data_IF_489472503182
#
_entry.id   IF_489472503182
#
_cell.length_a   1.000
_cell.length_b   1.000
_cell.length_c   1.000
_cell.angle_alpha   90.00
_cell.angle_beta   90.00
_cell.angle_gamma   90.00
#
_symmetry.space_group_name_H-M   'P 1'
#
loop_
_entity.id
_entity.type
_entity.pdbx_description
1 polymer ?
#
# COMPACT_ATOMS: atom_id res chain seq x y z
N UNK A 1 -2.92 4.02 4.66
CA UNK A 1 -2.38 3.54 3.65
C UNK A 1 -1.85 4.60 2.23
N UNK A 2 -0.52 4.44 1.59
CA UNK A 2 0.00 5.91 0.82
C UNK A 2 0.59 5.05 -0.11
N UNK A 3 1.14 5.66 -1.22
CA UNK A 3 2.14 5.21 -2.37
C UNK A 3 3.13 6.31 -2.01
N UNK A 4 4.46 5.53 -2.30
CA UNK A 4 5.47 6.07 -1.81
C UNK A 4 6.61 5.97 -3.21
N UNK A 5 6.99 7.10 -4.08
CA UNK A 5 7.69 7.27 -5.25
C UNK A 5 9.23 7.36 -4.50
N UNK A 6 10.01 6.47 -4.48
CA UNK A 6 11.36 6.99 -4.44
C UNK A 6 12.16 7.05 -5.74
N UNK A 7 12.79 8.26 -6.08
CA UNK A 7 13.19 8.87 -7.05
C UNK A 7 14.93 9.26 -6.80
N UNK A 8 15.63 9.05 -7.92
CA UNK A 8 17.56 9.50 -8.00
C UNK A 8 17.56 8.89 -8.72
N UNK A 9 19.39 9.12 -9.31
CA UNK A 9 19.89 8.37 -10.04
C UNK A 9 20.31 6.98 -9.65
N UNK A 10 20.56 6.25 -10.65
CA UNK A 10 21.29 5.05 -10.69
C UNK A 10 22.41 5.10 -9.54
N UNK A 11 22.11 4.40 -8.37
CA UNK A 11 22.98 4.17 -7.56
C UNK A 11 23.07 5.21 -6.30
N UNK A 12 21.86 5.87 -6.45
CA UNK A 12 21.91 6.84 -5.37
C UNK A 12 21.12 6.45 -3.97
N UNK A 13 20.64 4.76 -4.06
CA UNK A 13 19.93 3.95 -2.67
C UNK A 13 18.70 3.93 -2.97
N UNK A 14 17.85 3.79 -3.50
CA UNK A 14 16.34 3.84 -3.98
C UNK A 14 15.44 2.65 -3.43
N UNK A 15 16.17 1.84 -3.90
CA UNK A 15 15.58 0.45 -4.01
C UNK A 15 16.11 0.12 -2.48
N UNK A 16 16.93 0.32 -2.01
CA UNK A 16 17.64 0.37 -0.44
C UNK A 16 16.80 1.04 0.68
N UNK A 17 16.53 2.09 0.16
CA UNK A 17 15.75 2.97 1.27
C UNK A 17 14.29 2.50 0.88
N UNK A 18 13.64 2.02 0.16
CA UNK A 18 12.24 1.35 -0.37
C UNK A 18 12.27 0.11 0.75
N UNK A 19 13.51 -0.72 0.83
CA UNK A 19 13.69 -2.10 1.20
C UNK A 19 13.83 -1.99 2.62
N UNK A 20 14.32 -1.02 3.02
CA UNK A 20 15.07 -0.39 4.75
C UNK A 20 13.84 -0.42 5.46
N UNK A 21 13.09 0.76 4.58
CA UNK A 21 11.53 1.34 5.63
C UNK A 21 10.40 0.64 5.05
N UNK A 22 10.30 -0.56 4.13
CA UNK A 22 9.36 -1.21 4.31
C UNK A 22 10.05 -2.46 5.09
N UNK A 23 11.16 -3.00 5.82
CA UNK A 23 11.40 -3.30 6.99
C UNK A 23 10.88 -2.77 7.84
N UNK A 24 11.55 -1.92 8.43
CA UNK A 24 11.13 -0.62 9.32
C UNK A 24 9.93 -0.22 9.39
N UNK A 25 8.67 -0.16 8.84
CA UNK A 25 7.33 0.02 9.33
C UNK A 25 6.76 -1.43 9.26
N UNK A 26 7.24 -2.42 8.58
CA UNK A 26 6.61 -3.66 9.24
C UNK A 26 6.69 -4.15 10.50
N UNK A 27 8.03 -3.82 10.75
CA UNK A 27 9.02 -4.30 12.48
C UNK A 27 7.91 -3.75 13.60
N UNK A 28 7.68 -2.61 12.87
CA UNK A 28 6.74 -1.03 14.06
C UNK A 28 5.54 -1.69 14.04
N UNK A 29 4.67 -2.00 13.12
CA UNK A 29 3.13 -2.61 12.96
C UNK A 29 3.12 -3.92 13.96
N UNK A 30 4.11 -4.54 13.54
CA UNK A 30 4.01 -5.95 14.25
C UNK A 30 4.55 -5.68 15.45
N UNK A 31 5.54 -4.70 16.70
CA UNK A 31 5.68 -4.33 17.57
C UNK A 31 4.21 -4.03 18.19
N UNK A 32 3.57 -3.32 17.34
CA UNK A 32 2.42 -2.72 17.93
C UNK A 32 1.12 -3.60 17.65
N UNK A 33 1.37 -5.08 17.70
CA UNK A 33 0.23 -6.12 17.42
C UNK A 33 -0.23 -6.21 16.07
N UNK A 34 0.37 -5.41 15.11
CA UNK A 34 -0.71 -5.43 13.87
C UNK A 34 0.33 -6.18 13.08
N UNK A 35 -0.54 -7.08 12.24
CA UNK A 35 0.09 -8.28 11.29
C UNK A 35 0.36 -7.32 10.01
N UNK A 36 1.52 -7.31 8.84
CA UNK A 36 1.87 -6.27 7.79
C UNK A 36 2.66 -7.61 6.78
N UNK A 37 1.85 -8.20 5.68
CA UNK A 37 3.01 -8.83 5.11
C UNK A 37 3.75 -7.82 4.13
N UNK A 38 4.61 -8.50 3.41
CA UNK A 38 5.65 -7.80 2.53
C UNK A 38 5.63 -8.50 0.69
N UNK A 39 5.41 -7.82 0.14
CA UNK A 39 5.46 -8.22 -1.35
C UNK A 39 6.81 -7.51 -1.96
N UNK A 40 7.34 -7.89 -3.14
CA UNK A 40 8.19 -7.40 -4.04
C UNK A 40 8.59 -7.85 -5.05
N UNK A 41 8.88 -7.63 -6.36
CA UNK A 41 8.87 -7.92 -7.60
C UNK A 41 10.44 -8.01 -7.96
N UNK A 42 10.85 -8.21 -6.90
CA UNK A 42 12.32 -8.37 -6.82
C UNK A 42 12.79 -9.37 -5.39
N UNK A 43 14.33 -10.29 -5.58
CA UNK A 43 14.16 -11.21 -3.90
C UNK A 43 14.54 -9.66 -2.93
N UNK A 44 13.28 -9.70 -2.15
CA UNK A 44 13.56 -9.00 -0.68
C UNK A 44 13.39 -9.96 0.35
N UNK A 45 13.94 -10.01 1.17
CA UNK A 45 14.07 -10.62 2.10
C UNK A 45 12.73 -10.63 3.52
N UNK A 46 12.34 -11.80 2.95
CA UNK A 46 10.74 -12.10 3.87
C UNK A 46 9.80 -11.12 3.04
N UNK A 47 10.31 -10.87 1.56
CA UNK A 47 8.90 -10.78 1.31
C UNK A 47 8.24 -12.12 0.42
N UNK A 48 7.25 -11.45 0.05
CA UNK A 48 6.17 -12.66 -0.71
C UNK A 48 6.07 -12.16 -2.01
N UNK A 49 6.44 -12.93 -3.59
CA UNK A 49 6.89 -13.19 -4.59
C UNK A 49 5.79 -12.06 -5.26
N UNK A 50 5.73 -10.97 -5.95
CA UNK A 50 4.81 -9.90 -6.48
C UNK A 50 5.67 -9.94 -8.46
N UNK A 51 5.07 -10.88 -8.70
CA UNK A 51 5.45 -11.20 -10.23
C UNK A 51 4.17 -11.22 -11.23
N UNK A 52 3.64 -11.46 -10.64
CA UNK A 52 2.31 -11.61 -11.80
C UNK A 52 0.73 -11.23 -11.04
N UNK A 53 -0.24 -10.75 -11.64
CA UNK A 53 -1.22 -10.57 -11.36
C UNK A 53 -1.81 -11.21 -9.80
N UNK A 54 -2.14 -12.26 -10.71
CA UNK A 54 -2.57 -13.55 -9.54
C UNK A 54 -1.46 -13.60 -8.10
N UNK A 55 -0.92 -13.15 -8.04
CA UNK A 55 0.27 -12.75 -6.57
C UNK A 55 -0.97 -11.93 -5.63
N UNK A 56 -1.79 -10.65 -6.55
CA UNK A 56 -2.36 -10.06 -5.50
C UNK A 56 -3.22 -10.31 -4.75
N UNK A 57 -3.89 -11.78 -5.10
CA UNK A 57 -5.08 -12.62 -4.66
C UNK A 57 -4.13 -12.96 -2.82
N UNK A 58 -3.20 -12.85 -2.95
CA UNK A 58 -2.34 -12.93 -1.32
C UNK A 58 -2.08 -11.55 -1.07
N UNK A 59 -2.02 -10.97 -1.66
CA UNK A 59 -2.37 -9.25 -0.94
C UNK A 59 -3.61 -9.15 -0.29
N UNK A 60 -4.44 -9.53 -1.13
CA UNK A 60 -6.00 -9.54 -0.81
C UNK A 60 -6.12 -10.54 0.55
N UNK A 61 -5.42 -11.36 0.53
CA UNK A 61 -6.14 -12.13 2.35
C UNK A 61 -5.05 -11.60 3.39
N UNK A 62 -4.34 -10.78 2.76
CA UNK A 62 -3.19 -10.05 3.79
C UNK A 62 -4.40 -9.10 5.03
N UNK A 63 -4.10 -9.32 6.29
CA UNK A 63 -4.84 -8.10 6.63
C UNK A 63 -4.44 -6.51 6.90
N UNK A 64 -2.48 -6.26 5.88
CA UNK A 64 -2.26 -4.78 6.00
C UNK A 64 -0.99 -5.31 5.05
N UNK A 65 -0.54 -4.75 4.17
CA UNK A 65 0.47 -4.78 3.15
C UNK A 65 1.25 -3.93 2.99
N UNK A 66 2.32 -4.38 3.23
CA UNK A 66 3.29 -2.95 1.49
C UNK A 66 4.01 -4.29 0.92
N UNK A 67 3.72 -3.40 -0.17
CA UNK A 67 4.23 -3.82 -1.98
C UNK A 67 5.65 -2.93 -2.22
N UNK A 68 6.97 -3.59 -2.53
CA UNK A 68 7.79 -2.65 -3.14
C UNK A 68 8.05 -3.31 -4.49
N UNK A 69 7.68 -2.19 -5.46
CA UNK A 69 7.91 -2.38 -6.54
C UNK A 69 9.22 -1.80 -7.19
N UNK A 70 10.40 -2.65 -7.82
CA UNK A 70 11.51 -1.86 -7.57
C UNK A 70 11.21 -1.58 -9.83
N UNK A 71 12.30 -0.42 -10.03
CA UNK A 71 11.81 -0.16 -11.09
C UNK A 71 10.70 -0.19 -11.87
N UNK A 72 9.88 0.55 -11.03
CA UNK A 72 7.97 0.27 -11.30
C UNK A 72 8.38 1.27 -13.18
N UNK A 73 8.98 2.19 -13.36
CA UNK A 73 8.64 2.93 -14.55
C UNK A 73 8.96 2.08 -15.97
N UNK A 74 9.20 0.43 -15.26
CA UNK A 74 9.31 -0.37 -16.57
C UNK A 74 8.10 -1.05 -16.90
N UNK A 75 7.23 -0.68 -15.34
CA UNK A 75 5.55 -1.93 -15.89
C UNK A 75 4.74 -0.56 -15.76
N UNK A 76 4.62 0.82 -15.74
CA UNK A 76 3.87 2.18 -15.61
C UNK A 76 5.23 3.08 -16.79
N UNK A 77 5.39 2.93 -17.55
CA UNK A 77 6.31 3.81 -18.60
C UNK A 77 4.91 5.16 -18.85
N UNK A 78 5.08 6.05 -18.76
CA UNK A 78 4.20 7.56 -19.13
C UNK A 78 4.07 7.09 -20.87
N UNK A 79 5.01 6.72 -21.48
CA UNK A 79 5.16 6.41 -23.15
C UNK A 79 4.64 5.17 -23.21
N UNK A 80 3.98 4.53 -23.14
CA UNK A 80 3.26 3.21 -23.38
C UNK A 80 2.07 2.43 -22.66
N UNK A 81 1.65 4.05 -22.74
CA UNK A 81 -0.07 3.65 -22.53
C UNK A 81 -1.04 3.05 -22.97
N UNK A 82 -0.38 2.77 -24.68
CA UNK A 82 -1.33 1.89 -25.29
C UNK A 82 -1.33 0.62 -24.94
N UNK A 83 -0.39 -0.01 -24.08
CA UNK A 83 -0.39 -1.23 -23.88
C UNK A 83 -1.59 -1.40 -22.78
N UNK A 84 -2.48 -2.14 -22.80
CA UNK A 84 -3.55 -2.16 -22.17
C UNK A 84 -3.26 -3.13 -20.58
N UNK A 85 -2.28 -3.68 -20.80
CA UNK A 85 -2.04 -3.63 -19.29
C UNK A 85 -1.32 -2.87 -18.03
N UNK A 86 -0.73 -1.42 -18.56
CA UNK A 86 -0.53 -1.09 -18.15
C UNK A 86 -1.91 0.00 -17.39
N UNK A 87 -3.13 0.64 -18.49
CA UNK A 87 -4.14 0.93 -18.11
C UNK A 87 -4.78 -0.33 -17.22
N UNK A 88 -4.69 -1.04 -17.05
CA UNK A 88 -5.31 -2.24 -15.60
C UNK A 88 -4.61 -2.32 -14.49
N UNK A 89 -3.19 -2.38 -14.63
CA UNK A 89 -2.37 -1.93 -13.58
C UNK A 89 -2.40 -0.94 -12.61
N UNK A 90 -2.80 0.56 -13.23
CA UNK A 90 -2.87 1.56 -12.91
C UNK A 90 -4.58 1.78 -12.64
N UNK A 91 -5.37 1.33 -13.45
CA UNK A 91 -6.80 0.99 -12.00
C UNK A 91 -7.02 0.32 -11.12
N UNK A 92 -6.11 -0.65 -11.42
CA UNK A 92 -6.23 -1.52 -10.17
C UNK A 92 -5.39 -0.51 -8.75
N UNK A 93 -4.42 0.25 -9.20
CA UNK A 93 -3.75 1.00 -7.66
C UNK A 93 -5.06 1.75 -7.59
N UNK A 94 -5.96 2.17 -7.66
CA UNK A 94 -6.48 2.84 -7.19
C UNK A 94 -7.50 2.02 -5.68
N UNK A 95 -7.42 0.67 -6.14
CA UNK A 95 -7.85 -0.07 -4.98
C UNK A 95 -6.98 -0.25 -3.48
N UNK A 96 -5.89 0.03 -3.75
CA UNK A 96 -5.32 -0.05 -2.42
C UNK A 96 -5.36 -0.04 -1.00
N UNK A 97 -5.99 1.64 -1.29
CA UNK A 97 -6.67 1.79 0.01
C UNK A 97 -7.64 0.66 0.46
N UNK A 98 -8.75 0.00 -0.42
CA UNK A 98 -9.62 -0.91 0.11
C UNK A 98 -8.96 -2.55 0.03
N UNK A 99 -7.56 -2.58 0.30
CA UNK A 99 -7.09 -3.96 0.36
C UNK A 99 -5.61 -3.67 1.83
N UNK A 100 -6.31 -2.71 2.26
CA UNK A 100 -5.51 -1.98 3.05
C UNK A 100 -3.63 -2.46 2.83
N UNK A 101 -3.23 -1.83 1.52
CA UNK A 101 -2.10 -2.19 1.19
C UNK A 101 -1.23 -0.28 1.13
N UNK A 102 -0.19 -0.16 0.83
CA UNK A 102 0.97 0.84 1.15
C UNK A 102 2.00 0.40 0.02
N UNK A 103 1.84 0.95 -1.18
CA UNK A 103 2.68 0.75 -2.36
C UNK A 103 4.37 1.56 -2.15
N UNK A 104 5.08 0.67 -2.24
CA UNK A 104 6.30 1.67 -2.78
C UNK A 104 7.55 1.13 -3.59
N UNK A 105 7.32 2.40 -4.64
CA UNK A 105 7.72 2.67 -6.09
C UNK A 105 8.88 2.90 -5.97
N UNK A 106 10.45 2.32 -6.46
CA UNK A 106 11.03 3.33 -7.41
C UNK A 106 11.62 3.49 -8.99
N UNK A 107 11.96 4.57 -9.00
CA UNK A 107 12.14 5.32 -10.63
C UNK A 107 12.83 6.09 -10.75
N UNK A 108 14.05 6.24 -11.74
CA UNK A 108 14.61 7.24 -11.67
C UNK A 108 14.26 8.40 -11.87
N UNK A 109 12.66 9.18 -11.97
CA UNK A 109 12.27 10.07 -12.21
C UNK A 109 10.58 9.58 -11.61
N UNK A 110 9.86 10.62 -10.99
CA UNK A 110 8.66 10.21 -10.65
C UNK A 110 7.80 10.36 -12.07
N UNK A 111 8.67 11.94 -13.13
CA UNK A 111 8.00 11.85 -14.48
C UNK A 111 7.77 10.77 -15.42
N UNK A 112 8.19 9.59 -15.10
CA UNK A 112 8.88 8.57 -15.90
C UNK A 112 7.47 7.55 -15.80
N UNK A 113 6.80 7.64 -14.55
CA UNK A 113 5.26 7.47 -14.47
C UNK A 113 4.32 7.80 -14.85
N UNK A 114 3.29 6.67 -14.88
CA UNK A 114 2.15 7.13 -15.90
C UNK A 114 1.51 8.23 -14.71
N UNK A 115 0.62 9.41 -15.41
CA UNK A 115 0.00 10.40 -15.40
C UNK A 115 -1.09 10.07 -14.06
N UNK A 116 -1.49 8.95 -13.89
CA UNK A 116 -2.54 8.70 -13.22
C UNK A 116 -2.15 8.04 -11.85
N UNK A 117 -0.62 7.24 -11.98
CA UNK A 117 0.02 7.10 -10.67
C UNK A 117 0.76 8.13 -10.09
N UNK A 118 0.84 9.26 -10.66
CA UNK A 118 1.91 10.38 -10.07
C UNK A 118 0.45 11.04 -9.22
N UNK A 119 -0.71 11.10 -9.98
CA UNK A 119 -1.48 11.54 -9.17
C UNK A 119 -2.27 11.21 -7.89
N UNK A 120 -1.90 9.53 -7.92
CA UNK A 120 -2.52 8.91 -6.58
C UNK A 120 -0.67 8.94 -5.58
N UNK A 121 0.22 9.50 -5.93
CA UNK A 121 1.48 9.46 -5.19
C UNK A 121 0.83 10.13 -3.70
N UNK A 122 1.02 10.11 -3.12
CA UNK A 122 1.46 10.47 -1.23
C UNK A 122 2.37 11.56 -1.10
N UNK A 123 3.33 10.35 -0.95
CA UNK A 123 4.57 10.46 -0.59
C UNK A 123 5.73 10.92 -2.13
N UNK A 124 6.76 11.73 -2.17
CA UNK A 124 8.02 11.46 -2.55
C UNK A 124 8.93 11.46 -1.96
N UNK A 125 10.11 10.56 -2.38
CA UNK A 125 11.34 9.97 -1.23
C UNK A 125 12.60 10.61 -2.59
N UNK A 126 13.32 11.92 -2.62
CA UNK A 126 14.49 12.16 -3.41
C UNK A 126 15.29 11.91 -2.53
N UNK A 127 16.37 10.59 -2.94
CA UNK A 127 17.35 10.11 -2.79
C UNK A 127 18.56 10.33 -3.15
N UNK A 128 19.15 10.54 -2.42
CA UNK A 128 21.14 10.99 -2.92
C UNK A 128 22.34 9.97 -2.34
N UNK A 129 23.18 9.04 -2.95
CA UNK A 129 24.22 9.08 -2.27
C UNK A 129 25.01 10.26 -1.69
N UNK A 130 25.37 9.71 -0.61
CA UNK A 130 26.59 10.79 -0.26
C UNK A 130 28.27 10.37 -0.11
N UNK A 131 28.60 11.77 -0.66
CA UNK A 131 30.07 11.41 -0.67
C UNK A 131 31.35 10.21 0.10
N UNK A 132 30.40 9.86 1.51
CA UNK A 132 31.52 9.18 2.54
C UNK A 132 30.50 7.59 1.98
N UNK A 133 29.97 7.34 1.39
CA UNK A 133 28.80 5.78 1.01
C UNK A 133 27.39 5.96 2.16
N UNK A 134 27.08 7.12 2.36
CA UNK A 134 25.97 7.39 3.31
C UNK A 134 24.82 7.53 1.93
N UNK A 135 23.32 7.63 2.73
CA UNK A 135 22.51 8.04 1.58
C UNK A 135 21.93 9.17 2.90
N UNK A 136 20.99 10.19 1.64
CA UNK A 136 20.48 10.97 2.08
C UNK A 136 18.59 10.70 1.23
N UNK A 137 17.56 10.91 1.99
CA UNK A 137 16.64 10.82 1.90
C UNK A 137 15.75 12.20 2.23
N UNK A 138 15.46 12.95 1.13
CA UNK A 138 14.34 13.89 1.41
C UNK A 138 12.70 13.25 0.72
N UNK A 139 11.69 13.42 2.55
CA UNK A 139 10.34 12.89 1.88
C UNK A 139 9.59 13.93 2.05
N UNK A 140 8.61 14.08 1.03
CA UNK A 140 8.03 15.26 0.46
C UNK A 140 6.76 14.67 0.72
N UNK A 141 5.55 15.50 0.89
CA UNK A 141 4.12 15.46 0.63
C UNK A 141 4.45 15.51 -0.50
N UNK A 142 3.85 15.06 -1.51
CA UNK A 142 3.63 15.09 -3.32
C UNK A 142 2.66 15.96 -3.42
N UNK A 143 1.37 15.81 -2.81
CA UNK A 143 0.47 16.68 -3.50
C UNK A 143 0.37 18.06 -2.62
N UNK A 144 0.94 18.24 -1.57
CA UNK A 144 1.05 19.53 -1.15
C UNK A 144 2.42 20.24 -1.59
N UNK A 145 3.10 19.44 -2.29
CA UNK A 145 4.56 19.82 -2.37
C UNK A 145 5.48 20.51 -1.70
N UNK A 146 5.35 19.64 -0.18
CA UNK A 146 5.43 20.15 1.00
C UNK A 146 7.01 18.92 1.60
N UNK A 147 7.81 19.73 1.78
CA UNK A 147 9.39 18.75 2.51
C UNK A 147 8.71 18.52 4.03
N UNK A 148 8.39 16.84 4.20
CA UNK A 148 7.66 16.56 5.49
C UNK A 148 9.22 16.65 6.37
N UNK A 149 10.17 16.01 5.67
CA UNK A 149 11.46 14.97 6.47
C UNK A 149 12.38 15.02 5.75
N UNK A 150 13.74 15.30 6.19
CA UNK A 150 15.27 14.53 5.70
C UNK A 150 15.13 13.47 6.51
N UNK A 151 16.10 12.83 5.56
CA UNK A 151 16.42 11.67 6.61
C UNK A 151 17.80 11.57 6.00
N UNK A 152 19.12 10.68 6.90
CA UNK A 152 20.71 10.66 6.47
C UNK A 152 20.66 9.19 7.09
N UNK A 153 20.84 8.34 6.45
CA UNK A 153 21.65 6.97 6.65
C UNK A 153 23.38 7.25 6.95
N UNK A 154 24.01 7.17 7.97
CA UNK A 154 25.22 7.77 8.02
C UNK A 154 26.10 5.78 7.29
N UNK A 155 27.40 6.01 6.53
CA UNK A 155 28.19 5.01 6.17
C UNK A 155 27.98 3.42 6.95
N UNK A 156 28.28 3.67 8.26
CA UNK A 156 28.22 2.67 9.38
C UNK A 156 27.39 1.62 9.53
N UNK A 157 25.88 2.28 9.22
CA UNK A 157 24.48 2.00 9.54
C UNK A 157 24.21 0.71 8.30
N UNK A 158 24.48 1.72 6.69
CA UNK A 158 24.50 1.52 5.67
C UNK A 158 25.23 0.05 6.00
N UNK A 159 26.71 -0.17 5.83
CA UNK A 159 27.88 -1.41 5.80
C UNK A 159 26.81 -2.60 6.90
N UNK A 160 25.83 -2.26 8.04
CA UNK A 160 25.19 -3.14 9.05
C UNK A 160 24.07 -3.97 8.05
N UNK A 161 23.47 -2.73 7.77
CA UNK A 161 22.01 -2.97 6.83
C UNK A 161 22.35 -3.95 5.33
N UNK A 162 23.09 -3.66 5.18
CA UNK A 162 23.72 -4.55 3.61
C UNK A 162 24.46 -6.00 4.04
N UNK A 163 25.12 -6.13 5.43
CA UNK A 163 25.36 -7.54 6.08
C UNK A 163 24.25 -7.90 6.39
N UNK A 164 23.14 -7.53 6.55
CA UNK A 164 21.85 -8.03 6.97
C UNK A 164 21.08 -9.08 5.22
N UNK A 165 21.83 -8.56 4.33
CA UNK A 165 21.77 -8.85 2.71
C UNK A 165 19.89 -9.02 2.45
N UNK A 166 19.51 -7.72 2.83
CA UNK A 166 17.76 -7.22 3.08
C UNK A 166 17.49 -7.78 1.15
N UNK A 167 18.42 -7.62 0.00
CA UNK A 167 18.28 -7.97 -1.22
C UNK A 167 19.55 -8.29 -1.46
N UNK A 168 19.34 -8.93 -2.80
CA UNK A 168 20.56 -9.32 -4.03
C UNK A 168 20.56 -8.09 -4.92
N UNK A 169 21.51 -7.31 -4.90
CA UNK A 169 21.36 -5.85 -5.76
C UNK A 169 22.04 -6.13 -7.49
N UNK A 170 22.21 -7.87 -7.44
CA UNK A 170 22.64 -7.91 -9.40
C UNK A 170 21.33 -8.93 -9.91
N UNK A 171 20.34 -9.12 -9.05
CA UNK A 171 19.31 -9.43 -9.51
C UNK A 171 18.95 -8.58 -10.65
N UNK A 172 18.01 -9.27 -12.14
CA UNK A 172 17.40 -8.38 -12.84
C UNK A 172 16.39 -7.79 -12.25
N UNK A 173 15.78 -6.85 -12.02
CA UNK A 173 14.18 -7.00 -11.71
C UNK A 173 13.00 -6.97 -12.77
N UNK A 174 11.77 -8.18 -12.67
CA UNK A 174 11.50 -8.58 -13.66
C UNK A 174 10.01 -7.48 -13.81
N UNK A 175 9.60 -7.67 -14.77
CA UNK A 175 8.30 -7.22 -14.68
C UNK A 175 7.01 -7.38 -14.41
N UNK A 176 6.31 -7.03 -13.22
CA UNK A 176 5.23 -7.54 -12.85
C UNK A 176 3.78 -7.76 -14.11
N UNK A 177 3.52 -9.01 -14.46
CA UNK A 177 2.50 -9.15 -15.54
C UNK A 177 0.90 -9.07 -14.87
N UNK A 178 0.52 -8.15 -16.25
CA UNK A 178 -0.46 -7.72 -15.50
C UNK A 178 -1.71 -8.54 -16.86
N UNK A 179 -2.77 -8.82 -16.70
CA UNK A 179 -3.79 -8.85 -17.84
C UNK A 179 -3.86 -8.25 -18.81
N UNK A 180 -3.97 -8.18 -19.82
CA UNK A 180 -4.13 -7.51 -21.43
C UNK A 180 -5.15 -6.80 -22.18
N UNK A 181 -5.62 -7.91 -21.34
CA UNK A 181 -7.65 -7.74 -22.32
C UNK A 181 -8.70 -7.06 -20.53
N UNK A 182 -9.77 -6.88 -20.81
CA UNK A 182 -10.82 -6.61 -20.46
C UNK A 182 -11.15 -7.66 -19.73
N UNK A 183 -11.34 -8.87 -20.16
CA UNK A 183 -12.23 -10.27 -19.73
C UNK A 183 -11.26 -10.32 -18.88
N UNK A 184 -10.50 -10.54 -18.72
CA UNK A 184 -8.94 -11.39 -17.93
C UNK A 184 -9.26 -10.56 -16.87
N UNK A 185 -9.30 -8.85 -17.10
CA UNK A 185 -9.11 -8.16 -15.84
C UNK A 185 -10.04 -8.28 -14.91
N UNK A 186 -11.00 -8.52 -15.30
CA UNK A 186 -12.69 -8.61 -14.81
C UNK A 186 -12.58 -9.75 -14.31
N UNK A 187 -12.28 -10.67 -14.50
CA UNK A 187 -11.89 -12.22 -13.77
C UNK A 187 -10.86 -12.04 -12.46
N UNK A 188 -9.44 -11.44 -12.71
CA UNK A 188 -9.00 -11.11 -11.66
C UNK A 188 -9.26 -9.91 -10.85
N UNK A 189 -10.06 -9.07 -11.03
CA UNK A 189 -11.19 -8.05 -10.51
C UNK A 189 -11.76 -8.77 -9.24
N UNK A 190 -12.83 -9.34 -9.95
CA UNK A 190 -13.92 -9.98 -8.95
C UNK A 190 -13.19 -11.39 -8.10
N UNK A 191 -12.22 -12.01 -8.64
CA UNK A 191 -11.49 -12.89 -7.38
C UNK A 191 -10.94 -11.71 -6.76
N UNK A 192 -10.10 -10.81 -6.38
CA UNK A 192 -9.71 -10.35 -5.72
C UNK A 192 -10.61 -9.32 -4.64
N UNK A 193 -11.83 -9.07 -5.45
CA UNK A 193 -13.00 -8.88 -4.44
C UNK A 193 -13.08 -9.97 -3.63
N UNK A 194 -13.61 -11.40 -4.21
CA UNK A 194 -14.00 -12.59 -3.49
C UNK A 194 -13.20 -12.95 -2.52
N UNK A 195 -11.86 -12.82 -2.71
CA UNK A 195 -10.58 -13.35 -1.58
C UNK A 195 -10.89 -12.30 -0.19
N UNK A 196 -11.15 -10.51 -0.94
CA UNK A 196 -11.17 -9.87 0.32
C UNK A 196 -12.23 -9.84 1.00
N UNK A 197 -13.68 -10.20 0.55
CA UNK A 197 -14.33 -10.28 1.02
C UNK A 197 -15.05 -11.82 1.79
N UNK A 198 -14.17 -12.54 1.20
CA UNK A 198 -13.43 -13.91 2.59
C UNK A 198 -13.35 -13.46 3.76
N UNK A 199 -12.43 -12.87 4.08
CA UNK A 199 -12.06 -12.17 5.03
C UNK A 199 -12.33 -11.26 5.93
N UNK A 200 -13.09 -10.27 5.14
CA UNK A 200 -14.15 -8.98 5.82
C UNK A 200 -15.42 -9.24 5.75
N UNK A 201 -16.09 -9.89 4.69
CA UNK A 201 -17.60 -10.47 5.13
C UNK A 201 -18.27 -10.81 6.08
N UNK A 202 -17.42 -11.40 7.46
CA UNK A 202 -18.14 -11.99 8.21
C UNK A 202 -17.87 -10.85 9.31
N UNK A 203 -16.83 -9.87 8.99
CA UNK A 203 -17.26 -8.36 10.02
C UNK A 203 -18.04 -7.18 9.44
N UNK A 204 -18.10 -7.16 8.37
CA UNK A 204 -19.28 -6.43 8.16
C UNK A 204 -20.76 -7.10 8.27
N UNK A 205 -20.72 -8.33 8.27
CA UNK A 205 -22.23 -8.69 8.48
C UNK A 205 -22.42 -8.84 9.87
N UNK A 206 -21.44 -8.81 10.81
CA UNK A 206 -21.21 -9.07 12.36
C UNK A 206 -21.12 -7.83 13.44
N UNK A 207 -20.70 -6.63 12.07
CA UNK A 207 -20.53 -5.18 12.57
C UNK A 207 -22.48 -4.72 11.94
N UNK A 208 -22.74 -4.92 10.96
CA UNK A 208 -23.93 -4.60 10.95
C UNK A 208 -25.61 -5.23 11.69
N UNK A 209 -24.87 -6.74 11.89
CA UNK A 209 -25.73 -7.68 12.96
C UNK A 209 -25.66 -6.48 14.34
N UNK A 210 -24.03 -6.47 14.71
CA UNK A 210 -24.11 -5.91 15.98
C UNK A 210 -24.99 -4.34 16.24
N UNK A 211 -24.91 -3.72 15.23
CA UNK A 211 -25.24 -2.23 14.69
C UNK A 211 -26.75 -2.48 14.96
N UNK A 212 -27.42 -3.57 14.13
CA UNK A 212 -28.74 -3.80 14.05
C UNK A 212 -29.29 -4.30 15.30
N UNK A 213 -28.67 -4.82 16.29
CA UNK A 213 -29.32 -5.51 17.68
C UNK A 213 -28.71 -4.09 18.69
N UNK A 214 -27.45 -3.40 18.29
CA UNK A 214 -27.98 -1.88 19.28
C UNK A 214 -29.12 -1.13 18.76
N UNK A 215 -29.56 -1.18 17.68
CA UNK A 215 -30.81 -0.17 17.24
C UNK A 215 -32.52 -1.06 17.52
N UNK A 216 -32.25 -2.01 17.78
CA UNK A 216 -33.36 -2.97 18.34
C UNK A 216 -33.45 -2.21 20.01
N UNK A 217 -34.42 -0.79 19.92
CA UNK A 217 -34.85 -0.31 21.07
C UNK A 217 -35.78 -1.37 21.93
N UNK A 218 -35.57 -1.46 23.68
CA UNK A 218 -36.18 -1.96 24.34
C UNK A 218 -37.79 -1.71 23.83
N UNK A 219 -38.76 -2.34 23.38
CA UNK A 219 -40.44 -1.44 23.34
C UNK A 219 -40.77 -2.41 24.17
N UNK A 220 -40.24 -2.65 25.68
CA UNK A 220 -40.63 -2.96 26.52
C UNK A 220 -41.05 -2.09 27.86
N UNK A 221 -40.67 -1.03 27.88
CA UNK A 221 -40.78 -0.12 28.99
C UNK A 221 -41.18 1.45 28.84
N UNK A 222 -41.92 1.72 27.83
CA UNK A 222 -42.90 2.94 27.39
C UNK A 222 -43.86 2.55 27.68
N UNK A 223 -44.88 1.84 28.47
CA UNK A 223 -46.43 1.30 28.90
C UNK A 223 -46.31 1.82 30.93
N UNK A 224 -45.84 2.97 31.14
CA UNK A 224 -46.65 4.07 32.44
C UNK A 224 -45.72 4.91 32.38
N UNK A 225 -46.86 5.98 31.76
CA UNK A 225 -46.74 7.42 31.80
C UNK A 225 -47.49 7.75 33.31
N UNK A 226 -46.75 8.23 34.26
CA UNK A 226 -47.03 8.38 35.49
C UNK A 226 -48.16 9.49 35.83
N UNK A 227 -47.43 10.33 34.46
CA UNK A 227 -48.38 11.68 34.87
C UNK A 227 -49.55 12.85 33.67
N UNK A 228 -49.86 11.35 33.48
CA UNK A 228 -51.48 11.38 32.78
C UNK A 228 -52.60 11.67 33.59
N UNK A 229 -52.67 11.90 34.86
CA UNK A 229 -53.80 13.01 35.30
C UNK A 229 -53.77 13.55 36.76
N UNK A 230 -54.07 15.14 36.15
CA UNK A 230 -54.59 16.10 36.94
C UNK A 230 -55.07 17.22 35.59
N UNK A 231 -56.01 17.64 35.52
CA UNK A 231 -56.99 18.57 35.08
C UNK A 231 -58.03 18.49 34.62
N UNK A 232 -59.19 18.07 35.98
CA UNK A 232 -60.31 18.48 35.37
C UNK A 232 -60.73 19.89 35.66
N UNK A 233 -61.63 20.83 35.05
CA UNK A 233 -61.83 21.98 35.42
C UNK A 233 -63.14 22.12 36.02
N UNK A 234 -62.96 23.09 36.98
CA UNK A 234 -64.09 23.92 37.67
C UNK A 234 -64.69 24.84 37.17
#
# INVERSE_FOLDING_TARGET
>A
MYLWVFQGHLGDGKTFGASVLAHYYAARAKKAGVLVDIYSNYGLRGSRPLTHYKDYYNVARSPNSIQVMDEAHVNLDSRMFSKGSNIYMTQFFFYLRKLHSSLFMTSPSIRNLDSRIRNLTNILVDCRKTGGGGFSYDVYDYAGEKLLRKMFLPPYRVQELFKARLYNTDNIVRNVQFPSNERAFDEFLNEVIRVRNERYGSAQDAEDEMFADLLKEPEEMAAEDPFAAENEPA
#
